data_IF_109678121340
#
_entry.id   IF_109678121340
#
_cell.length_a   1.000
_cell.length_b   1.000
_cell.length_c   1.000
_cell.angle_alpha   90.00
_cell.angle_beta   90.00
_cell.angle_gamma   90.00
#
_symmetry.space_group_name_H-M   'P 1'
#
loop_
_entity.id
_entity.type
_entity.pdbx_description
1 polymer ?
#
# COMPACT_ATOMS: atom_id res chain seq x y z
N UNK A 1 -31.75 -16.86 3.30
CA UNK A 1 -32.54 -15.58 2.60
C UNK A 1 -31.55 -14.32 2.12
N UNK A 2 -30.43 -13.90 3.70
CA UNK A 2 -29.76 -12.90 2.96
C UNK A 2 -28.78 -13.13 2.05
N UNK A 3 -28.35 -14.48 2.10
CA UNK A 3 -26.66 -14.72 1.39
C UNK A 3 -27.32 -14.53 0.10
N UNK A 4 -28.22 -14.74 -0.53
CA UNK A 4 -28.77 -15.07 -1.97
C UNK A 4 -28.82 -13.23 -2.52
N UNK A 5 -29.46 -12.14 -1.88
CA UNK A 5 -29.09 -11.05 -2.11
C UNK A 5 -27.97 -10.55 -1.73
N UNK A 6 -27.03 -10.83 -1.32
CA UNK A 6 -25.59 -10.16 -1.42
C UNK A 6 -24.50 -10.82 -2.82
N UNK A 7 -25.01 -12.10 -3.08
CA UNK A 7 -24.70 -12.33 -4.35
C UNK A 7 -25.14 -11.59 -5.53
N UNK A 8 -26.66 -11.39 -5.91
CA UNK A 8 -27.16 -10.95 -6.98
C UNK A 8 -26.63 -9.15 -7.06
N UNK A 9 -26.70 -8.70 -5.68
CA UNK A 9 -25.84 -7.41 -6.17
C UNK A 9 -24.36 -7.05 -6.36
N UNK A 10 -23.52 -8.12 -5.64
CA UNK A 10 -22.09 -7.98 -7.16
C UNK A 10 -21.80 -8.66 -7.89
N UNK A 11 -22.86 -9.36 -8.60
CA UNK A 11 -23.38 -9.80 -10.06
C UNK A 11 -24.15 -8.98 -10.65
N UNK A 12 -25.17 -7.79 -10.05
CA UNK A 12 -25.24 -7.06 -11.09
C UNK A 12 -24.70 -5.78 -11.28
N UNK A 13 -23.82 -5.04 -10.23
CA UNK A 13 -22.54 -4.60 -10.34
C UNK A 13 -21.52 -4.29 -11.14
N UNK A 14 -21.00 -5.62 -11.40
CA UNK A 14 -20.16 -6.40 -12.25
C UNK A 14 -20.64 -5.91 -13.69
N UNK A 15 -22.22 -6.81 -13.97
CA UNK A 15 -22.32 -5.72 -15.61
C UNK A 15 -22.23 -4.88 -15.66
N UNK A 16 -23.05 -3.81 -14.53
CA UNK A 16 -22.88 -2.18 -15.33
C UNK A 16 -21.92 -1.70 -15.44
N UNK A 17 -20.94 -2.38 -14.71
CA UNK A 17 -19.51 -1.63 -14.89
C UNK A 17 -19.19 -2.07 -15.93
N UNK A 18 -18.91 -3.75 -16.95
CA UNK A 18 -18.58 -4.40 -17.75
C UNK A 18 -19.52 -3.55 -19.17
N UNK A 19 -21.11 -3.68 -18.75
CA UNK A 19 -21.51 -2.98 -19.93
C UNK A 19 -21.23 -1.19 -20.30
N UNK A 20 -20.85 -0.68 -18.84
CA UNK A 20 -20.38 0.53 -19.43
C UNK A 20 -19.11 1.17 -19.84
N UNK A 21 -18.15 0.03 -19.19
CA UNK A 21 -16.88 -0.34 -20.26
C UNK A 21 -17.29 -0.27 -21.55
N UNK A 22 -18.08 -1.18 -22.23
CA UNK A 22 -18.17 -1.89 -23.60
C UNK A 22 -19.11 -0.34 -24.09
N UNK A 23 -19.71 0.05 -23.61
CA UNK A 23 -20.22 1.00 -24.43
C UNK A 23 -19.86 2.63 -24.49
N UNK A 24 -19.10 3.05 -23.18
CA UNK A 24 -17.58 4.22 -23.31
C UNK A 24 -16.88 3.24 -24.92
N UNK A 25 -16.20 2.00 -24.77
CA UNK A 25 -15.52 1.65 -26.05
C UNK A 25 -15.46 1.77 -27.50
N UNK A 26 -17.08 1.63 -27.09
CA UNK A 26 -17.72 1.66 -28.94
C UNK A 26 -18.19 3.06 -29.08
N UNK A 27 -18.23 3.92 -27.88
CA UNK A 27 -17.89 5.44 -28.09
C UNK A 27 -16.86 6.42 -28.18
N UNK A 28 -15.80 5.86 -27.85
CA UNK A 28 -14.29 6.29 -27.99
C UNK A 28 -13.79 5.61 -29.65
N UNK A 29 -14.46 4.72 -30.07
CA UNK A 29 -14.11 4.31 -31.26
C UNK A 29 -15.26 5.19 -32.21
N UNK A 30 -16.19 5.83 -32.45
CA UNK A 30 -16.87 6.29 -32.86
C UNK A 30 -16.18 7.61 -33.07
N UNK A 31 -15.49 8.47 -31.85
CA UNK A 31 -15.12 9.73 -32.27
C UNK A 31 -13.61 9.54 -32.54
N UNK A 32 -13.13 8.29 -32.98
CA UNK A 32 -11.62 8.30 -33.31
C UNK A 32 -10.72 9.37 -32.18
N UNK A 33 -11.10 8.93 -30.71
CA UNK A 33 -10.66 8.99 -29.32
C UNK A 33 -9.55 8.02 -29.36
N UNK A 34 -7.90 8.19 -29.18
CA UNK A 34 -7.36 7.44 -28.90
C UNK A 34 -7.63 6.51 -27.66
N UNK A 35 -6.77 5.63 -27.76
CA UNK A 35 -7.00 4.60 -26.89
C UNK A 35 -6.20 4.73 -25.12
N UNK A 36 -5.06 5.71 -24.98
CA UNK A 36 -4.05 6.54 -24.44
C UNK A 36 -5.23 7.53 -23.42
N UNK A 37 -6.28 7.75 -23.76
CA UNK A 37 -7.57 8.66 -23.34
C UNK A 37 -8.14 8.23 -22.44
N UNK A 38 -8.12 6.58 -22.78
CA UNK A 38 -8.72 5.44 -21.73
C UNK A 38 -8.07 5.27 -20.31
N UNK A 39 -7.07 5.30 -20.65
CA UNK A 39 -5.73 5.44 -19.35
C UNK A 39 -6.28 6.32 -18.59
N UNK A 40 -6.39 7.70 -18.79
CA UNK A 40 -6.48 8.45 -18.19
C UNK A 40 -7.81 8.75 -17.05
N UNK A 41 -8.71 7.67 -17.65
CA UNK A 41 -10.06 7.54 -16.87
C UNK A 41 -10.23 6.76 -15.75
N UNK A 42 -9.11 6.32 -15.74
CA UNK A 42 -8.90 4.95 -14.92
C UNK A 42 -8.02 5.33 -13.43
N UNK A 43 -6.93 6.57 -14.02
CA UNK A 43 -6.08 6.98 -12.96
C UNK A 43 -7.31 8.23 -12.51
N UNK A 44 -7.88 9.15 -13.01
CA UNK A 44 -8.67 10.02 -13.05
C UNK A 44 -9.63 9.47 -10.93
N UNK A 45 -9.96 8.30 -11.19
CA UNK A 45 -10.90 7.42 -9.77
C UNK A 45 -9.65 7.13 -8.41
N UNK A 46 -8.58 7.30 -8.99
CA UNK A 46 -7.70 7.15 -8.03
C UNK A 46 -7.18 5.40 -7.80
N UNK A 47 -8.24 4.93 -8.49
CA UNK A 47 -7.82 3.33 -8.36
C UNK A 47 -6.63 2.83 -8.88
N UNK A 48 -6.19 3.63 -10.09
CA UNK A 48 -5.03 2.72 -10.74
C UNK A 48 -3.52 2.47 -10.32
N UNK A 49 -2.98 3.40 -9.54
CA UNK A 49 -1.49 3.52 -9.07
C UNK A 49 -1.52 3.28 -7.36
N UNK A 50 -2.67 4.69 -7.05
CA UNK A 50 -3.06 4.38 -4.57
C UNK A 50 -2.97 3.02 -4.85
N UNK A 51 -3.43 2.35 -5.35
CA UNK A 51 -3.99 0.63 -4.88
C UNK A 51 -2.77 -0.19 -5.14
N UNK A 52 -1.73 0.32 -6.30
CA UNK A 52 -0.83 -0.66 -6.53
C UNK A 52 0.81 -0.22 -5.48
N UNK A 53 0.58 0.99 -5.23
CA UNK A 53 1.71 1.72 -4.64
C UNK A 53 1.06 1.73 -2.99
N UNK A 54 0.41 1.54 -2.27
CA UNK A 54 -0.51 1.03 -1.11
C UNK A 54 0.11 -0.09 -1.00
N UNK A 55 -0.03 -1.07 -1.63
CA UNK A 55 0.27 -2.50 -1.73
C UNK A 55 2.22 -2.75 -2.02
N UNK A 56 2.55 -1.75 -2.53
CA UNK A 56 4.00 -1.83 -2.38
C UNK A 56 4.55 -1.64 -0.73
N UNK A 57 3.94 -0.42 -0.11
CA UNK A 57 4.81 0.11 0.80
C UNK A 57 4.11 -0.89 1.84
N UNK A 58 2.66 -1.55 1.99
CA UNK A 58 2.79 -2.76 3.00
C UNK A 58 3.05 -3.70 2.51
N UNK A 59 4.28 -4.43 1.78
CA UNK A 59 5.01 -4.99 1.44
C UNK A 59 6.22 -5.39 2.36
N UNK A 60 6.74 -4.53 2.80
CA UNK A 60 7.67 -3.95 3.52
C UNK A 60 7.81 -5.31 4.94
N UNK A 61 6.77 -5.46 5.35
CA UNK A 61 7.00 -6.76 6.94
C UNK A 61 6.44 -7.93 6.29
N UNK A 62 6.29 -8.31 4.47
CA UNK A 62 5.93 -9.17 4.59
C UNK A 62 7.53 -10.43 3.40
N UNK A 63 8.19 -9.34 4.06
CA UNK A 63 9.60 -9.71 3.38
C UNK A 63 10.41 -10.90 4.18
N UNK A 64 11.15 -11.52 3.78
CA UNK A 64 11.85 -13.10 4.58
C UNK A 64 13.12 -12.33 5.05
N UNK A 65 13.40 -10.89 4.69
CA UNK A 65 14.64 -9.64 5.65
C UNK A 65 13.42 -8.86 6.07
N UNK A 66 12.60 -8.63 5.99
CA UNK A 66 11.68 -7.72 6.41
C UNK A 66 11.15 -8.00 8.17
N UNK A 67 11.18 -6.34 9.01
CA UNK A 67 11.02 -6.48 9.99
C UNK A 67 10.60 -7.43 10.95
N UNK A 68 9.73 -8.12 10.98
CA UNK A 68 8.10 -8.86 11.28
C UNK A 68 8.85 -10.38 10.89
N UNK A 69 9.53 -10.53 9.73
CA UNK A 69 10.44 -11.52 10.44
C UNK A 69 11.57 -11.70 10.65
N UNK A 70 12.00 -11.25 10.60
CA UNK A 70 14.01 -10.88 11.54
C UNK A 70 13.40 -11.01 12.84
N UNK A 71 12.45 -10.10 13.32
CA UNK A 71 12.18 -10.20 14.93
C UNK A 71 11.38 -11.82 15.26
N UNK A 72 10.91 -13.05 14.33
CA UNK A 72 10.31 -13.58 14.55
C UNK A 72 11.19 -15.04 14.83
N UNK A 73 12.18 -14.69 13.95
CA UNK A 73 13.48 -15.41 13.71
C UNK A 73 14.76 -15.67 15.46
N UNK A 74 14.64 -14.64 15.55
CA UNK A 74 15.05 -13.92 17.03
C UNK A 74 14.29 -14.63 17.87
N UNK A 75 13.18 -14.72 17.82
CA UNK A 75 12.34 -15.19 19.06
C UNK A 75 12.28 -16.80 19.07
N UNK A 76 12.29 -17.21 17.69
CA UNK A 76 12.56 -18.80 18.00
C UNK A 76 13.63 -19.16 18.33
N UNK A 77 15.28 -18.27 18.19
CA UNK A 77 16.35 -18.32 18.49
C UNK A 77 16.24 -18.24 19.97
N UNK A 78 15.86 -17.20 20.68
CA UNK A 78 15.85 -17.12 22.13
C UNK A 78 14.82 -17.42 22.51
N UNK A 79 14.39 -18.24 22.39
CA UNK A 79 12.38 -18.62 22.94
C UNK A 79 11.63 -17.74 23.59
N UNK A 80 11.48 -16.29 23.19
CA UNK A 80 11.20 -15.38 23.45
C UNK A 80 10.09 -15.23 22.97
N UNK A 81 8.71 -15.60 22.83
CA UNK A 81 7.38 -14.80 22.10
C UNK A 81 7.14 -13.95 22.82
N UNK A 82 7.72 -12.49 23.31
CA UNK A 82 7.31 -11.59 23.21
C UNK A 82 7.39 -10.70 22.60
N UNK A 83 8.81 -11.14 21.91
CA UNK A 83 9.22 -10.46 20.59
C UNK A 83 8.66 -10.18 19.61
N UNK A 84 7.42 -11.11 19.34
CA UNK A 84 7.03 -10.90 18.29
C UNK A 84 5.43 -10.55 18.69
N UNK A 85 4.71 -10.04 19.84
CA UNK A 85 3.27 -10.43 19.93
C UNK A 85 3.16 -8.96 19.95
N UNK A 86 3.80 -7.49 20.27
CA UNK A 86 3.92 -6.36 19.78
C UNK A 86 3.18 -5.88 17.69
N UNK A 87 3.66 -7.23 17.10
CA UNK A 87 3.55 -6.95 15.92
C UNK A 87 1.76 -7.41 15.92
N UNK A 88 1.20 -7.98 16.68
CA UNK A 88 -0.30 -8.77 16.30
C UNK A 88 -1.37 -7.74 17.68
N UNK A 89 -2.63 -8.12 17.27
CA UNK A 89 -3.37 -7.77 18.07
C UNK A 89 -3.48 -8.34 19.69
N UNK A 90 -4.08 -7.73 20.74
CA UNK A 90 -4.05 -8.61 21.99
C UNK A 90 -4.84 -9.73 21.58
N UNK A 91 -5.93 -9.78 20.90
CA UNK A 91 -7.02 -11.07 20.89
C UNK A 91 -6.40 -12.46 19.88
N UNK A 92 -5.33 -11.65 19.15
CA UNK A 92 -4.31 -13.05 18.03
C UNK A 92 -3.10 -13.68 18.86
N UNK A 93 -2.60 -12.89 19.82
CA UNK A 93 -2.11 -13.45 21.02
C UNK A 93 -1.87 -15.07 21.24
N UNK A 94 -2.84 -15.65 21.61
CA UNK A 94 -3.27 -17.17 21.76
C UNK A 94 -3.16 -17.65 20.65
N UNK A 95 -3.07 -17.36 19.39
CA UNK A 95 -2.76 -18.16 18.04
C UNK A 95 -0.84 -17.82 18.04
N UNK A 96 -0.38 -16.70 18.25
CA UNK A 96 1.16 -16.86 18.24
C UNK A 96 1.79 -17.72 19.29
N UNK A 97 1.43 -17.53 20.49
CA UNK A 97 2.12 -18.48 21.30
C UNK A 97 1.85 -19.83 21.06
N UNK A 98 1.01 -20.41 20.47
CA UNK A 98 0.18 -22.08 20.28
C UNK A 98 1.05 -22.00 18.83
N UNK A 99 1.47 -21.41 17.97
CA UNK A 99 2.19 -21.67 16.41
C UNK A 99 3.36 -21.45 16.76
N UNK A 100 4.13 -20.55 18.09
CA UNK A 100 5.36 -20.10 18.63
C UNK A 100 6.03 -21.62 18.90
N UNK A 101 4.84 -22.00 20.32
CA UNK A 101 5.74 -23.44 20.64
C UNK A 101 5.70 -24.69 19.80
N UNK A 102 4.47 -24.96 19.14
CA UNK A 102 4.53 -25.84 17.88
C UNK A 102 5.89 -25.44 16.95
N UNK A 103 5.81 -24.48 16.43
CA UNK A 103 7.54 -24.45 15.64
C UNK A 103 8.45 -24.68 16.69
N UNK A 104 8.63 -23.94 17.99
CA UNK A 104 9.44 -24.85 18.55
C UNK A 104 10.01 -26.35 19.02
N UNK A 105 8.53 -27.18 18.87
CA UNK A 105 8.83 -28.14 18.96
C UNK A 105 9.36 -29.21 18.22
N UNK A 106 9.29 -28.62 16.91
CA UNK A 106 9.50 -29.29 15.67
C UNK A 106 11.20 -28.93 15.20
N UNK A 107 11.56 -27.75 15.36
CA UNK A 107 12.68 -27.42 14.68
C UNK A 107 13.77 -27.81 15.48
N UNK A 108 13.84 -28.44 16.37
CA UNK A 108 14.93 -29.45 16.76
C UNK A 108 14.89 -30.66 16.21
N UNK A 109 13.86 -31.42 15.35
CA UNK A 109 13.79 -32.48 14.71
C UNK A 109 15.20 -32.83 14.01
N UNK A 110 16.09 -31.23 13.11
CA UNK A 110 16.63 -31.84 12.40
C UNK A 110 16.03 -30.89 11.38
N UNK A 111 17.43 -30.09 9.97
CA UNK A 111 17.45 -29.11 9.49
C UNK A 111 15.90 -28.96 8.77
N UNK A 112 15.58 -29.80 7.80
CA UNK A 112 14.52 -29.88 7.73
C UNK A 112 13.07 -29.94 8.24
N UNK A 113 13.06 -30.20 9.34
CA UNK A 113 12.39 -29.51 9.99
C UNK A 113 11.89 -28.50 10.74
N UNK A 114 13.26 -27.78 10.85
CA UNK A 114 13.37 -26.38 10.96
C UNK A 114 13.26 -25.55 10.11
N UNK A 115 13.50 -25.71 9.14
CA UNK A 115 13.12 -24.79 8.07
C UNK A 115 11.53 -24.94 7.78
N UNK A 116 11.59 -25.97 7.94
CA UNK A 116 9.57 -25.76 7.44
C UNK A 116 9.07 -25.22 8.94
N UNK A 117 9.21 -25.39 10.07
CA UNK A 117 8.82 -24.83 11.02
C UNK A 117 9.23 -23.35 11.03
N UNK A 118 9.90 -22.83 11.05
CA UNK A 118 10.37 -21.76 10.75
C UNK A 118 9.49 -21.03 9.60
N UNK A 119 9.40 -21.44 8.63
CA UNK A 119 8.76 -21.02 7.31
C UNK A 119 6.86 -20.73 7.63
N UNK A 120 6.94 -21.77 8.50
CA UNK A 120 5.16 -21.80 8.96
C UNK A 120 4.54 -20.84 9.96
N UNK A 121 5.89 -20.79 10.56
CA UNK A 121 5.48 -19.66 11.97
C UNK A 121 5.77 -18.22 11.78
N UNK A 122 6.48 -17.96 10.27
CA UNK A 122 6.56 -16.90 9.99
C UNK A 122 5.55 -16.42 8.79
N UNK A 123 5.03 -17.22 8.26
CA UNK A 123 3.94 -17.36 7.47
C UNK A 123 2.78 -16.55 8.21
N UNK A 124 2.36 -17.66 9.37
CA UNK A 124 1.29 -17.24 10.78
C UNK A 124 1.24 -16.18 10.97
N UNK A 125 2.82 -16.08 11.36
CA UNK A 125 2.71 -14.47 12.04
C UNK A 125 2.34 -13.19 11.34
N UNK A 126 3.21 -13.34 9.85
CA UNK A 126 2.76 -12.22 9.06
C UNK A 126 1.13 -12.02 8.20
N UNK A 127 0.75 -13.06 8.18
CA UNK A 127 -0.85 -13.14 7.88
C UNK A 127 -1.54 -12.40 9.02
N UNK A 128 -1.35 -13.02 10.58
CA UNK A 128 -2.28 -12.24 11.37
C UNK A 128 -2.00 -11.11 11.78
N UNK A 129 -0.34 -10.39 11.50
CA UNK A 129 0.04 -8.74 11.93
C UNK A 129 -0.82 -8.48 10.54
N UNK A 130 -0.72 -8.35 9.40
CA UNK A 130 -1.29 -8.04 8.04
C UNK A 130 -2.88 -8.04 8.47
N UNK A 131 -3.38 -9.06 8.56
CA UNK A 131 -5.03 -8.63 9.08
C UNK A 131 -5.26 -8.04 10.30
N UNK A 132 -4.29 -7.52 11.05
CA UNK A 132 -4.26 -6.38 11.90
C UNK A 132 -4.28 -5.16 11.26
N UNK A 133 -3.77 -4.39 10.51
CA UNK A 133 -3.47 -3.59 9.79
C UNK A 133 -4.58 -3.50 8.84
N UNK A 134 -5.58 -4.63 8.76
CA UNK A 134 -6.82 -4.31 7.01
C UNK A 134 -5.65 -4.91 5.94
N UNK A 135 -4.84 -5.44 5.74
CA UNK A 135 -4.48 -5.61 4.67
C UNK A 135 -4.59 -7.01 4.11
N UNK A 136 -4.27 -7.50 2.56
CA UNK A 136 -4.58 -8.66 2.53
C UNK A 136 -2.93 -9.33 2.36
N UNK A 137 -2.72 -10.68 2.79
CA UNK A 137 -1.71 -11.35 2.84
C UNK A 137 -1.65 -11.83 1.42
N UNK A 138 -0.51 -12.04 0.76
CA UNK A 138 -0.47 -12.40 -0.51
C UNK A 138 0.98 -13.76 -0.55
N UNK A 139 1.39 -14.10 1.16
CA UNK A 139 2.49 -14.91 1.15
C UNK A 139 3.11 -14.65 1.25
N UNK A 140 4.49 -14.80 2.11
CA UNK A 140 5.87 -14.39 2.13
C UNK A 140 6.90 -14.10 0.83
N UNK A 141 7.44 -12.65 1.36
CA UNK A 141 8.10 -12.25 -0.13
C UNK A 141 9.48 -12.31 0.00
N UNK A 142 10.89 -12.81 -1.37
CA UNK A 142 11.60 -13.26 -1.32
C UNK A 142 12.45 -11.78 -0.62
N UNK A 143 13.74 -12.07 0.01
CA UNK A 143 14.65 -11.40 0.71
C UNK A 143 15.57 -10.46 -0.63
N UNK A 144 15.63 -9.61 -0.20
CA UNK A 144 16.26 -8.05 -1.11
C UNK A 144 15.24 -7.64 -2.75
N UNK A 145 14.19 -7.54 -2.06
CA UNK A 145 13.37 -6.64 -3.07
C UNK A 145 13.66 -4.96 -2.76
N UNK A 146 13.32 -4.97 -3.84
CA UNK A 146 13.44 -3.20 -4.41
C UNK A 146 12.34 -2.60 -3.31
N UNK A 147 12.23 -2.05 -2.58
CA UNK A 147 11.56 -1.27 -1.80
C UNK A 147 11.77 0.23 -2.18
N UNK A 148 12.82 0.76 -2.70
CA UNK A 148 12.74 2.12 -3.38
C UNK A 148 13.76 2.76 -1.97
N UNK A 149 14.30 3.89 -2.09
CA UNK A 149 15.16 4.48 -0.94
C UNK A 149 14.36 5.10 0.02
N UNK A 150 13.33 4.86 0.07
CA UNK A 150 12.29 5.58 1.20
C UNK A 150 12.09 4.81 2.76
N UNK A 151 11.57 3.44 2.05
CA UNK A 151 11.54 2.37 3.28
C UNK A 151 12.75 2.44 3.99
N UNK A 152 13.72 1.74 3.27
CA UNK A 152 15.57 1.46 4.21
C UNK A 152 15.69 2.66 4.60
N UNK A 153 15.36 3.90 4.51
CA UNK A 153 16.10 4.97 5.08
C UNK A 153 15.33 5.46 6.05
N UNK A 154 14.08 5.02 6.04
CA UNK A 154 13.14 5.31 7.49
C UNK A 154 13.07 3.83 8.49
N UNK A 155 13.59 3.27 8.14
CA UNK A 155 14.23 2.03 8.91
C UNK A 155 15.71 2.72 9.65
N UNK A 156 16.68 2.98 8.83
CA UNK A 156 18.20 3.05 9.94
C UNK A 156 17.66 4.76 10.10
N UNK A 157 16.67 5.38 10.10
CA UNK A 157 16.52 6.05 10.80
C UNK A 157 16.13 6.09 12.25
N UNK A 158 15.04 5.01 12.64
CA UNK A 158 14.63 4.60 13.54
C UNK A 158 16.29 4.49 14.41
N UNK A 159 16.45 3.30 14.04
CA UNK A 159 18.36 2.39 14.50
C UNK A 159 18.98 3.52 14.68
N UNK A 160 19.25 4.40 13.63
CA UNK A 160 20.54 5.34 14.50
C UNK A 160 19.91 6.54 15.47
N UNK A 161 18.41 6.79 15.20
CA UNK A 161 17.76 8.30 16.23
C UNK A 161 18.15 9.05 15.43
N UNK A 162 17.91 9.25 14.14
CA UNK A 162 18.40 10.82 13.30
C UNK A 162 17.46 10.72 12.06
N UNK A 163 16.93 11.68 11.80
CA UNK A 163 16.05 11.54 10.71
C UNK A 163 16.45 12.43 9.30
N UNK A 164 17.59 12.76 9.60
CA UNK A 164 18.03 13.94 8.81
C UNK A 164 18.51 13.23 7.09
N UNK A 165 18.39 11.99 7.00
CA UNK A 165 18.42 11.68 5.65
C UNK A 165 17.05 11.04 5.17
N UNK A 166 16.75 11.17 5.82
CA UNK A 166 14.76 10.98 5.04
C UNK A 166 14.14 12.03 4.82
N UNK A 167 14.30 13.03 5.47
CA UNK A 167 14.29 14.56 4.76
C UNK A 167 14.75 15.14 4.21
N UNK A 168 16.69 14.84 4.07
CA UNK A 168 17.09 15.10 2.85
C UNK A 168 16.50 14.03 1.63
N UNK A 169 16.30 13.15 1.65
CA UNK A 169 15.63 12.35 0.33
C UNK A 169 14.09 13.16 -0.12
N UNK A 170 13.22 12.65 0.82
CA UNK A 170 11.82 13.12 0.62
C UNK A 170 12.15 14.71 -0.15
N UNK A 171 12.79 15.64 0.70
CA UNK A 171 12.44 17.22 0.46
C UNK A 171 13.73 17.22 -1.24
N UNK A 172 14.50 16.65 -1.43
CA UNK A 172 15.00 16.07 -2.36
C UNK A 172 14.13 15.66 -4.08
N UNK A 173 13.08 14.93 -3.87
CA UNK A 173 12.20 13.88 -4.58
C UNK A 173 11.14 15.06 -4.54
N UNK A 174 10.68 15.77 -3.58
CA UNK A 174 9.52 16.47 -3.29
C UNK A 174 9.80 17.76 -4.39
N UNK A 175 11.09 18.00 -4.40
CA UNK A 175 11.41 19.53 -4.96
C UNK A 175 11.37 19.38 -6.78
N UNK A 176 12.48 17.79 -6.81
CA UNK A 176 12.46 17.64 -8.30
C UNK A 176 10.49 17.24 -8.75
N UNK A 177 10.08 16.78 -8.52
CA UNK A 177 8.81 16.54 -8.61
C UNK A 177 7.94 18.01 -8.83
N UNK A 178 7.86 18.62 -8.31
CA UNK A 178 7.13 20.05 -7.83
C UNK A 178 7.79 20.76 -9.42
N UNK A 179 9.26 21.02 -9.70
CA UNK A 179 9.83 21.22 -10.10
C UNK A 179 9.40 20.71 -12.21
N UNK A 180 9.36 19.74 -11.81
CA UNK A 180 9.08 19.21 -13.33
C UNK A 180 7.59 19.38 -13.66
N UNK A 181 6.46 19.03 -12.66
CA UNK A 181 5.40 19.39 -13.09
C UNK A 181 4.99 21.10 -13.10
N UNK A 182 5.73 21.88 -12.79
CA UNK A 182 6.01 22.96 -13.00
C UNK A 182 6.05 23.78 -14.03
N UNK A 183 7.13 23.15 -14.57
CA UNK A 183 8.00 23.43 -15.69
C UNK A 183 7.60 22.62 -17.12
N UNK A 184 6.89 21.84 -16.70
CA UNK A 184 5.78 21.23 -17.94
C UNK A 184 4.38 22.39 -18.01
N UNK A 185 4.24 22.67 -16.90
CA UNK A 185 2.86 23.56 -17.20
C UNK A 185 3.60 24.95 -17.70
N UNK A 186 4.69 25.53 -17.27
CA UNK A 186 5.15 26.94 -17.72
C UNK A 186 5.45 27.05 -19.31
N UNK A 187 5.84 25.69 -19.61
CA UNK A 187 6.08 25.13 -20.80
C UNK A 187 5.01 25.82 -21.81
N UNK A 188 3.51 25.71 -21.56
CA UNK A 188 2.76 25.80 -22.27
C UNK A 188 1.40 26.77 -21.96
N UNK A 189 2.43 27.73 -21.24
CA UNK A 189 1.20 28.92 -20.43
C UNK A 189 0.84 29.93 -21.87
N UNK A 190 1.52 30.04 -22.31
CA UNK A 190 1.75 31.44 -23.40
C UNK A 190 1.06 30.29 -24.30
N UNK A 191 -0.09 30.93 -24.54
CA UNK A 191 -0.66 30.61 -25.88
C UNK A 191 -2.10 32.13 -26.55
N UNK A 192 -2.00 31.89 -27.64
CA UNK A 192 -3.35 32.51 -28.02
C UNK A 192 -4.35 32.33 -27.45
N UNK A 193 -5.55 32.98 -26.78
CA UNK A 193 -7.10 32.88 -26.10
C UNK A 193 -7.79 31.78 -27.43
N UNK A 194 -7.52 32.42 -28.31
CA UNK A 194 -8.11 31.87 -29.82
C UNK A 194 -7.39 30.66 -30.47
N UNK A 195 -6.42 30.09 -29.81
CA UNK A 195 -5.91 28.90 -30.15
C UNK A 195 -6.17 27.61 -28.97
N UNK A 196 -7.30 26.92 -29.11
CA UNK A 196 -7.92 26.19 -28.64
C UNK A 196 -7.32 24.58 -28.16
N UNK A 197 -6.44 24.32 -29.61
CA UNK A 197 -5.22 23.44 -29.39
C UNK A 197 -4.17 23.79 -28.29
N UNK A 198 -3.56 24.86 -28.18
CA UNK A 198 -2.63 25.09 -27.78
C UNK A 198 -3.28 25.34 -26.18
N UNK A 199 -4.35 25.85 -26.41
CA UNK A 199 -4.83 25.78 -24.69
C UNK A 199 -5.39 24.54 -24.17
N UNK A 200 -5.75 23.68 -24.54
CA UNK A 200 -5.87 22.30 -24.01
C UNK A 200 -4.27 21.83 -23.90
N UNK A 201 -3.06 21.54 -24.57
CA UNK A 201 -2.37 21.42 -24.31
C UNK A 201 -1.79 22.02 -22.44
N UNK A 202 -1.74 23.03 -22.87
CA UNK A 202 -1.99 23.85 -21.26
C UNK A 202 -2.76 23.29 -20.09
N UNK A 203 -3.63 22.78 -20.33
CA UNK A 203 -4.93 22.63 -19.34
C UNK A 203 -4.07 20.96 -19.08
N UNK A 204 -3.92 20.00 -20.08
CA UNK A 204 -3.43 18.57 -20.02
C UNK A 204 -1.79 18.72 -19.34
N UNK A 205 -1.33 19.84 -19.10
CA UNK A 205 -0.03 20.10 -17.99
C UNK A 205 -0.22 20.84 -16.69
N UNK A 206 -1.21 21.68 -17.01
CA UNK A 206 -1.76 22.41 -15.73
C UNK A 206 -2.37 21.57 -14.45
N UNK A 207 -3.27 20.54 -15.00
CA UNK A 207 -4.10 19.35 -14.30
C UNK A 207 -3.33 18.96 -13.35
N UNK A 208 -2.26 17.79 -13.80
CA UNK A 208 -1.28 17.10 -13.20
C UNK A 208 0.01 17.76 -12.38
N UNK A 209 0.37 19.35 -12.50
CA UNK A 209 0.91 19.87 -11.20
C UNK A 209 0.19 20.18 -10.24
N UNK A 210 -1.08 20.88 -10.07
CA UNK A 210 -1.97 21.10 -9.57
C UNK A 210 -2.42 20.06 -8.11
N UNK A 211 -2.72 18.49 -9.54
CA UNK A 211 -3.14 17.53 -8.85
C UNK A 211 -2.21 16.78 -7.64
N UNK A 212 -0.62 17.23 -7.96
CA UNK A 212 0.53 17.09 -7.55
C UNK A 212 1.12 17.44 -6.38
N UNK A 213 0.52 18.56 -6.71
CA UNK A 213 1.06 19.53 -5.51
C UNK A 213 -0.05 19.25 -4.10
N UNK A 214 -1.48 19.30 -4.26
CA UNK A 214 -2.42 18.84 -3.63
C UNK A 214 -2.52 17.68 -3.05
N UNK A 215 -1.89 16.39 -3.51
CA UNK A 215 -1.43 14.86 -3.18
C UNK A 215 -0.46 15.21 -1.94
N UNK A 216 0.51 16.46 -2.28
CA UNK A 216 1.73 16.03 -1.38
C UNK A 216 1.20 16.96 -0.16
N UNK A 217 0.44 17.30 0.03
CA UNK A 217 -0.22 18.09 0.48
C UNK A 217 -0.84 17.75 1.63
N UNK A 218 -1.67 16.92 0.99
CA UNK A 218 -2.65 16.23 1.92
C UNK A 218 -1.78 15.10 2.57
N UNK A 219 -0.83 14.43 2.22
CA UNK A 219 -0.03 12.96 2.56
C UNK A 219 0.57 14.24 4.33
N UNK A 220 1.35 15.33 3.60
CA UNK A 220 1.53 15.86 4.88
C UNK A 220 1.26 16.64 5.90
N UNK A 221 0.22 16.50 5.96
CA UNK A 221 -0.97 16.75 6.88
C UNK A 221 -1.69 15.24 7.38
N UNK A 222 -1.02 14.31 7.13
CA UNK A 222 -1.56 13.12 7.60
C UNK A 222 -2.72 12.95 7.26
N UNK A 223 -3.69 13.13 6.00
CA UNK A 223 -4.70 12.85 5.75
C UNK A 223 -5.16 11.80 4.91
N UNK A 224 -3.92 10.80 4.59
CA UNK A 224 -3.20 9.93 3.81
C UNK A 224 -3.90 8.63 4.33
N UNK A 225 -3.75 8.41 5.43
CA UNK A 225 -4.08 7.09 6.61
C UNK A 225 -4.42 7.32 7.61
N UNK A 226 -6.22 7.57 7.48
CA UNK A 226 -6.60 7.30 8.69
C UNK A 226 -6.89 6.02 9.21
N UNK A 227 -6.11 5.28 9.71
CA UNK A 227 -6.65 3.66 10.58
C UNK A 227 -8.10 3.82 10.75
N UNK A 228 -8.95 3.40 10.33
CA UNK A 228 -10.37 3.93 11.17
C UNK A 228 -10.32 3.12 11.86
N UNK A 229 -9.38 2.82 13.23
CA UNK A 229 -9.93 1.74 14.70
C UNK A 229 -9.54 2.43 16.01
N UNK A 230 -10.39 3.13 16.23
CA UNK A 230 -10.74 4.38 17.46
C UNK A 230 -11.77 3.96 17.81
N UNK A 231 -12.75 2.92 17.86
CA UNK A 231 -13.83 2.79 18.25
C UNK A 231 -13.47 2.46 20.00
N UNK A 232 -13.05 3.35 20.57
CA UNK A 232 -13.63 3.23 22.20
C UNK A 232 -14.78 3.32 22.85
N UNK A 233 -14.76 1.59 22.65
CA UNK A 233 -16.12 1.27 24.10
C UNK A 233 -15.61 2.22 25.40
N UNK A 234 -16.54 3.28 25.15
CA UNK A 234 -16.69 3.93 26.50
C UNK A 234 -18.00 3.26 26.64
N UNK A 235 -17.83 2.32 28.21
CA UNK A 235 -18.67 1.63 28.84
C UNK A 235 -19.53 2.46 29.96
N UNK A 236 -20.88 2.46 29.44
CA UNK A 236 -21.48 3.14 30.83
C UNK A 236 -22.03 2.47 31.66
N UNK A 237 -21.27 2.60 32.85
CA UNK A 237 -21.60 2.11 34.41
C UNK A 237 -23.04 2.50 34.66
N UNK A 238 -23.61 1.84 34.97
CA UNK A 238 -24.71 1.65 35.49
C UNK A 238 -25.15 0.76 36.44
#
# INVERSE_FOLDING_TARGET
MKLQRLLKSRITLALFAGLFYLTWKSLAQSFGLDETIGGLGMDAIGLGNGGLAMAWALGHCDGLDGPVVTVARKSLETGNVNLVLPWVRTEDEGEIRKMFDQARSVRNLGAEARELADRHFFETLVRIHRAGEGAPFGGLQPAGRDLGPAVPAADKALEHGSVEQVERLLTAAIRDGVHKHFDAAMSHRKFDPDDVVAGRAYVKAYVPYVHYVEQLWQAAQGAGHAHSNDQHHAGHGH
#
